data_IF_958548368648
#
_entry.id   IF_958548368648
#
_cell.length_a   1.000
_cell.length_b   1.000
_cell.length_c   1.000
_cell.angle_alpha   90.00
_cell.angle_beta   90.00
_cell.angle_gamma   90.00
#
_symmetry.space_group_name_H-M   'P 1'
#
loop_
_entity.id
_entity.type
_entity.pdbx_description
1 polymer ?
#
# COMPACT_ATOMS: atom_id res chain seq x y z
N UNK A 1 14.55 -22.67 3.32
CA UNK A 1 13.39 -23.19 4.66
C UNK A 1 12.86 -21.38 4.56
N UNK A 2 11.50 -21.28 4.70
CA UNK A 2 11.36 -20.08 5.03
C UNK A 2 11.80 -19.82 6.88
N UNK A 3 12.35 -18.75 6.94
CA UNK A 3 12.77 -18.32 8.30
C UNK A 3 11.21 -17.76 8.96
N UNK A 4 11.05 -18.37 10.16
CA UNK A 4 9.75 -18.00 11.15
C UNK A 4 10.18 -16.41 10.60
N UNK A 5 8.63 -16.16 10.74
CA UNK A 5 7.92 -14.94 11.25
C UNK A 5 8.32 -14.63 12.48
N UNK A 6 9.64 -13.90 13.05
CA UNK A 6 10.30 -13.77 13.67
C UNK A 6 9.62 -12.46 14.20
N UNK A 7 8.57 -12.00 14.94
CA UNK A 7 8.36 -10.59 15.57
C UNK A 7 9.15 -10.65 17.31
N UNK A 8 10.40 -10.13 17.70
CA UNK A 8 10.42 -10.16 19.19
C UNK A 8 9.69 -8.88 19.99
N UNK A 9 9.66 -8.22 18.93
CA UNK A 9 9.22 -6.49 19.57
C UNK A 9 7.92 -6.80 19.14
N UNK A 10 7.21 -6.85 20.58
CA UNK A 10 5.66 -6.76 21.08
C UNK A 10 5.01 -5.47 21.41
N UNK A 11 4.17 -4.84 21.17
CA UNK A 11 3.16 -4.19 21.51
C UNK A 11 2.53 -4.28 22.85
N UNK A 12 3.18 -3.46 23.78
CA UNK A 12 3.16 -3.66 25.45
C UNK A 12 1.44 -2.53 26.18
N UNK A 13 0.90 -2.19 25.11
CA UNK A 13 -0.37 -1.36 25.29
C UNK A 13 -1.26 -2.57 25.45
N UNK A 14 -2.07 -2.37 26.56
CA UNK A 14 -3.34 -3.09 27.36
C UNK A 14 -4.28 -3.13 26.00
N UNK A 15 -4.49 -4.38 25.45
CA UNK A 15 -5.79 -5.37 24.81
C UNK A 15 -4.44 -5.20 23.23
N UNK A 16 -3.56 -4.52 23.04
CA UNK A 16 -2.59 -4.29 22.03
C UNK A 16 -2.06 -5.77 21.57
N UNK A 17 -2.13 -6.79 20.49
CA UNK A 17 -1.47 -8.25 20.09
C UNK A 17 -0.82 -7.91 18.80
N UNK A 18 -0.24 -6.88 18.50
CA UNK A 18 0.01 -6.21 17.34
C UNK A 18 1.90 -6.47 18.15
N UNK A 19 2.63 -7.25 16.85
CA UNK A 19 4.41 -7.49 17.69
C UNK A 19 4.40 -7.37 15.97
N UNK A 20 6.54 -6.61 15.98
CA UNK A 20 6.80 -6.10 14.97
C UNK A 20 8.54 -6.75 14.76
N UNK A 21 8.57 -7.12 13.43
CA UNK A 21 9.93 -7.50 13.27
C UNK A 21 11.13 -6.32 13.44
N UNK A 22 11.45 -5.08 13.43
CA UNK A 22 12.10 -4.24 13.88
C UNK A 22 11.21 -2.59 14.76
N UNK A 23 12.07 -2.79 15.95
CA UNK A 23 12.30 -1.84 17.03
C UNK A 23 11.76 -0.66 16.32
N UNK A 24 12.32 -0.03 15.42
CA UNK A 24 11.67 1.45 14.75
C UNK A 24 10.09 1.45 14.04
N UNK A 25 9.63 0.22 13.46
CA UNK A 25 8.15 0.06 13.66
C UNK A 25 7.63 0.07 14.56
N UNK A 26 7.50 -0.62 15.89
CA UNK A 26 6.96 -0.54 17.18
C UNK A 26 7.04 0.68 17.24
N UNK A 27 8.08 1.34 17.49
CA UNK A 27 8.00 2.74 18.27
C UNK A 27 6.97 3.57 17.50
N UNK A 28 7.21 3.77 16.09
CA UNK A 28 6.07 4.16 15.23
C UNK A 28 4.69 3.77 15.37
N UNK A 29 4.32 1.97 15.67
CA UNK A 29 3.23 2.09 16.06
C UNK A 29 2.54 2.11 17.39
N UNK A 30 3.35 3.22 18.26
CA UNK A 30 3.25 3.22 19.49
C UNK A 30 2.24 4.82 19.82
N UNK A 31 2.58 5.44 18.44
CA UNK A 31 1.86 6.78 18.21
C UNK A 31 0.54 6.47 17.68
N UNK A 32 -0.07 5.41 17.45
CA UNK A 32 -1.53 5.47 17.30
C UNK A 32 -1.81 4.82 18.71
N UNK A 33 -1.58 4.93 19.97
CA UNK A 33 -2.28 5.20 21.19
C UNK A 33 -1.82 5.94 22.01
N UNK A 34 -0.57 7.29 21.39
CA UNK A 34 -0.93 8.32 21.94
C UNK A 34 -1.41 9.19 21.05
N UNK A 35 -2.74 8.98 19.88
CA UNK A 35 -2.52 9.94 18.82
C UNK A 35 -1.29 10.80 18.56
N UNK A 36 -0.01 10.42 18.47
CA UNK A 36 0.85 11.79 18.40
C UNK A 36 0.84 11.14 16.99
N UNK A 37 0.40 12.53 15.74
CA UNK A 37 0.35 12.47 14.28
C UNK A 37 1.32 14.00 14.19
N UNK A 38 2.66 13.91 14.14
CA UNK A 38 3.08 14.91 14.17
C UNK A 38 3.39 15.55 12.35
N UNK A 39 2.61 15.29 11.54
CA UNK A 39 2.45 15.05 10.30
C UNK A 39 1.09 16.22 9.84
N UNK A 40 0.95 16.87 10.23
CA UNK A 40 -0.26 18.33 9.36
C UNK A 40 -0.68 17.93 8.27
N UNK A 41 -1.61 17.75 7.74
CA UNK A 41 -1.83 18.37 6.32
C UNK A 41 -2.04 20.05 6.23
N UNK A 42 -1.80 20.52 5.74
CA UNK A 42 -1.59 22.35 5.24
C UNK A 42 -2.44 22.61 4.30
N UNK A 43 -3.12 21.83 3.85
CA UNK A 43 -4.53 22.24 2.91
C UNK A 43 -5.12 23.08 3.77
N UNK A 44 -5.74 24.16 2.83
CA UNK A 44 -7.22 25.12 3.61
C UNK A 44 -7.99 24.19 3.64
N UNK A 45 -8.45 24.63 4.88
CA UNK A 45 -9.84 23.41 5.36
C UNK A 45 -10.04 21.91 5.75
N UNK A 46 -7.98 21.05 5.80
CA UNK A 46 -8.08 20.07 6.01
C UNK A 46 -7.10 19.82 7.36
N UNK A 47 -8.08 19.41 8.56
CA UNK A 47 -7.15 19.40 10.02
C UNK A 47 -6.61 17.87 9.93
N UNK A 48 -6.55 16.78 8.92
CA UNK A 48 -5.73 15.85 9.20
C UNK A 48 -4.79 15.80 9.44
N UNK A 49 -4.26 14.80 10.48
CA UNK A 49 -3.07 14.56 10.69
C UNK A 49 -2.65 13.28 10.89
N UNK A 50 -1.08 12.84 10.08
CA UNK A 50 -0.49 11.36 10.09
C UNK A 50 0.51 11.27 10.98
N UNK A 51 0.78 10.33 11.23
CA UNK A 51 2.01 9.44 11.57
C UNK A 51 3.26 9.22 11.14
N UNK A 52 2.70 8.79 9.83
CA UNK A 52 3.92 8.80 9.08
C UNK A 52 4.09 9.85 7.55
N UNK A 53 4.89 10.31 7.48
CA UNK A 53 5.36 11.37 6.06
C UNK A 53 5.31 11.03 4.82
N UNK A 54 5.14 9.78 4.64
CA UNK A 54 4.86 8.74 3.77
C UNK A 54 3.00 8.97 3.28
N UNK A 55 2.46 9.00 4.27
CA UNK A 55 1.18 8.76 4.30
C UNK A 55 0.31 10.27 4.28
N UNK A 56 1.51 11.38 4.68
CA UNK A 56 0.64 13.03 4.40
C UNK A 56 1.27 12.97 2.99
N UNK A 57 2.16 12.91 2.22
CA UNK A 57 2.14 13.03 0.63
C UNK A 57 1.15 11.96 0.03
N UNK A 58 1.06 10.32 0.69
CA UNK A 58 0.05 10.17 0.13
C UNK A 58 -1.38 10.71 -0.05
N UNK A 59 -1.50 11.16 1.25
CA UNK A 59 -2.80 11.91 1.46
C UNK A 59 -3.11 13.07 0.39
N UNK A 60 -1.68 14.24 0.70
CA UNK A 60 -2.02 15.02 -0.04
C UNK A 60 -2.34 15.52 -1.41
N UNK A 61 -2.41 13.57 -2.16
CA UNK A 61 -2.77 13.82 -3.64
C UNK A 61 -4.06 13.59 -3.98
N UNK A 62 -5.33 13.38 -3.06
CA UNK A 62 -6.57 13.48 -2.54
C UNK A 62 -6.72 14.89 -2.61
N UNK A 63 -6.38 16.10 -2.40
CA UNK A 63 -6.54 17.35 -2.87
C UNK A 63 -5.69 17.79 -4.10
N UNK A 64 -5.02 17.50 -4.77
CA UNK A 64 -4.19 17.96 -6.27
C UNK A 64 -5.32 16.62 -7.28
N UNK A 65 -5.56 15.39 -7.05
CA UNK A 65 -6.03 14.89 -7.89
C UNK A 65 -4.74 14.46 -8.71
N UNK A 66 -3.35 14.12 -8.12
CA UNK A 66 -2.82 13.32 -8.64
C UNK A 66 -2.51 11.94 -8.65
N UNK A 67 -2.31 11.37 -9.51
CA UNK A 67 -1.96 9.92 -10.01
C UNK A 67 -1.35 9.45 -10.75
N UNK A 68 -0.10 8.93 -9.74
CA UNK A 68 1.16 9.06 -10.53
C UNK A 68 1.27 7.33 -10.83
N UNK A 69 0.28 6.13 -10.16
CA UNK A 69 -0.10 4.80 -10.48
C UNK A 69 -0.20 4.43 -11.55
N UNK A 70 -0.07 4.45 -12.85
CA UNK A 70 -0.61 3.62 -13.90
C UNK A 70 -0.93 2.48 -13.83
N UNK A 71 -1.99 1.71 -14.14
CA UNK A 71 -1.82 0.26 -14.62
C UNK A 71 -1.40 0.10 -16.06
N UNK A 72 -0.75 -0.92 -15.89
CA UNK A 72 0.20 -1.25 -17.00
C UNK A 72 -0.42 -2.28 -17.82
N UNK A 73 -1.79 -2.93 -17.16
CA UNK A 73 -2.22 -4.23 -18.36
C UNK A 73 -2.98 -3.26 -19.21
N UNK A 74 -2.68 -4.04 -20.59
CA UNK A 74 -3.59 -3.11 -21.82
C UNK A 74 -4.59 -3.30 -21.94
N UNK A 75 -5.11 -1.96 -22.41
CA UNK A 75 -6.44 -1.47 -22.53
C UNK A 75 -7.44 -1.11 -20.96
N UNK A 76 -6.31 -1.03 -20.12
CA UNK A 76 -6.47 -0.26 -18.63
C UNK A 76 -5.69 1.18 -18.85
N UNK A 77 -6.97 2.12 -18.75
CA UNK A 77 -6.49 3.67 -18.49
C UNK A 77 -6.55 3.97 -16.95
N UNK A 78 -6.87 2.78 -16.01
CA UNK A 78 -6.75 3.30 -15.14
C UNK A 78 -5.45 4.02 -13.94
N UNK A 79 -5.57 4.97 -13.10
CA UNK A 79 -4.58 5.62 -12.41
C UNK A 79 -4.58 5.44 -10.89
N UNK A 80 -3.70 5.31 -10.10
CA UNK A 80 -3.71 5.64 -8.58
C UNK A 80 -3.26 6.29 -8.01
N UNK A 81 -4.15 6.69 -7.21
CA UNK A 81 -2.96 7.85 -5.67
C UNK A 81 -1.99 7.20 -5.28
N UNK A 82 -1.80 6.21 -4.65
CA UNK A 82 -0.62 5.26 -4.52
C UNK A 82 -0.62 3.85 -4.76
N UNK A 83 0.85 3.40 -4.76
CA UNK A 83 0.84 2.11 -4.92
C UNK A 83 0.25 0.53 -5.19
N UNK A 84 -0.29 0.87 -3.26
CA UNK A 84 -1.18 -0.26 -2.86
C UNK A 84 -2.32 -0.63 -3.51
N UNK A 85 -3.07 0.75 -3.64
CA UNK A 85 -4.12 0.68 -4.56
C UNK A 85 -3.74 0.26 -5.80
N UNK A 86 -2.94 0.75 -6.23
CA UNK A 86 -2.53 0.02 -7.70
C UNK A 86 -2.20 -1.76 -7.33
N UNK A 87 -1.88 -2.02 -6.55
CA UNK A 87 -1.03 -3.57 -6.21
C UNK A 87 -2.44 -4.22 -6.24
N UNK A 88 -3.42 -3.75 -5.23
CA UNK A 88 -5.22 -4.50 -4.86
C UNK A 88 -5.86 -3.95 -6.46
N UNK A 89 -6.02 -3.27 -7.34
CA UNK A 89 -6.14 -3.26 -8.43
C UNK A 89 -5.85 -4.48 -9.77
N UNK A 90 -4.92 -5.00 -9.67
CA UNK A 90 -4.14 -5.62 -10.30
C UNK A 90 -4.26 -7.06 -10.18
N UNK A 91 -5.45 -7.66 -9.07
CA UNK A 91 -5.72 -8.79 -9.40
C UNK A 91 -7.28 -8.66 -9.65
N UNK A 92 -7.65 -7.28 -9.94
CA UNK A 92 -9.51 -7.32 -10.93
C UNK A 92 -8.47 -8.19 -12.44
N UNK A 93 -7.46 -7.63 -12.82
CA UNK A 93 -7.16 -8.15 -14.30
C UNK A 93 -6.65 -9.73 -14.26
N UNK A 94 -6.19 -10.30 -13.27
CA UNK A 94 -5.82 -11.59 -12.81
C UNK A 94 -6.92 -12.55 -13.00
N UNK A 95 -8.11 -11.81 -12.63
CA UNK A 95 -9.35 -12.66 -12.63
C UNK A 95 -9.93 -12.73 -14.12
N UNK A 96 -9.57 -11.75 -14.66
CA UNK A 96 -10.04 -11.46 -16.11
C UNK A 96 -9.31 -12.16 -17.32
N UNK A 97 -8.15 -12.74 -16.80
CA UNK A 97 -6.98 -13.24 -18.07
C UNK A 97 -7.98 -14.30 -18.66
N UNK A 98 -8.08 -13.84 -20.37
CA UNK A 98 -7.61 -14.33 -21.21
C UNK A 98 -6.56 -15.39 -21.18
N UNK A 99 -6.62 -16.59 -20.92
CA UNK A 99 -5.26 -17.46 -21.17
C UNK A 99 -5.00 -17.00 -23.02
N UNK A 100 -3.66 -16.19 -23.15
CA UNK A 100 -2.98 -16.01 -24.15
C UNK A 100 -1.80 -15.99 -24.02
N UNK A 101 -1.04 -17.09 -25.09
CA UNK A 101 -1.43 -18.14 -25.82
C UNK A 101 -0.11 -18.92 -25.76
N UNK A 102 -0.35 -19.96 -26.43
CA UNK A 102 0.63 -21.17 -27.00
C UNK A 102 0.75 -21.38 -28.43
N UNK A 103 -0.11 -20.76 -29.40
CA UNK A 103 0.30 -21.01 -30.56
C UNK A 103 1.81 -20.46 -31.01
N UNK A 104 2.25 -21.21 -31.01
CA UNK A 104 3.72 -21.35 -32.02
C UNK A 104 3.45 -22.29 -33.32
N UNK A 105 2.38 -21.84 -34.20
CA UNK A 105 1.97 -22.53 -35.56
C UNK A 105 3.26 -23.73 -35.64
N UNK A 106 3.55 -24.84 -35.33
CA UNK A 106 4.36 -25.88 -36.23
C UNK A 106 3.66 -26.75 -37.47
N UNK A 107 4.09 -26.04 -38.72
CA UNK A 107 3.42 -26.95 -39.80
C UNK A 107 4.00 -28.09 -39.62
N UNK A 108 3.09 -29.51 -39.89
CA UNK A 108 3.62 -30.77 -40.39
C UNK A 108 2.10 -31.15 -40.44
N UNK A 109 1.62 -32.32 -41.38
CA UNK A 109 2.38 -33.02 -42.30
C UNK A 109 2.13 -34.33 -41.69
#
# INVERSE_FOLDING_TARGET
>A
MCEPDFRPFRCKWESCTKAFKRRSDLTRHYKIHTDDRPHPCTAPGCEKRFIQRSALVVHTRTHTGEKPHECQYLGCIKRFSDSSSLSRHRHVHARKRPRRCGHIECPKG
#
